data_IF_354634006399
#
_entry.id   IF_354634006399
#
_cell.length_a   1.000
_cell.length_b   1.000
_cell.length_c   1.000
_cell.angle_alpha   90.00
_cell.angle_beta   90.00
_cell.angle_gamma   90.00
#
_symmetry.space_group_name_H-M   'P 1'
#
loop_
_entity.id
_entity.type
_entity.pdbx_description
1 polymer ?
#
# COMPACT_ATOMS: atom_id res chain seq x y z
N UNK A 1 21.94 26.19 1.56
CA UNK A 1 20.40 26.35 2.32
C UNK A 1 19.99 24.78 1.27
N UNK A 2 20.06 23.61 1.77
CA UNK A 2 19.88 23.19 3.64
C UNK A 2 20.42 21.84 3.66
N UNK A 3 21.22 21.53 4.44
CA UNK A 3 22.24 20.29 4.18
C UNK A 3 21.51 18.92 5.31
N UNK A 4 20.47 18.39 3.99
CA UNK A 4 19.70 17.45 4.18
C UNK A 4 20.07 16.18 3.68
N UNK A 5 20.33 15.06 4.36
CA UNK A 5 20.57 14.04 4.10
C UNK A 5 19.44 13.09 2.92
N UNK A 6 20.20 13.01 1.83
CA UNK A 6 19.57 12.42 0.74
C UNK A 6 18.36 10.99 1.40
N UNK A 7 19.45 10.14 2.26
CA UNK A 7 18.83 9.29 2.65
C UNK A 7 17.61 9.27 3.90
N UNK A 8 18.16 10.36 4.50
CA UNK A 8 17.01 11.25 5.91
C UNK A 8 15.72 11.04 5.16
N UNK A 9 15.64 11.84 4.02
CA UNK A 9 14.55 12.60 2.95
C UNK A 9 13.77 10.89 2.53
N UNK A 10 14.36 10.18 2.41
CA UNK A 10 13.79 9.15 1.95
C UNK A 10 13.29 8.10 2.86
N UNK A 11 14.27 8.41 3.77
CA UNK A 11 13.46 7.62 5.26
C UNK A 11 12.43 8.14 6.00
N UNK A 12 12.47 9.36 5.81
CA UNK A 12 11.22 9.91 7.01
C UNK A 12 9.66 9.70 5.66
N UNK A 13 9.97 9.83 4.50
CA UNK A 13 9.09 9.70 4.06
C UNK A 13 8.20 8.54 3.74
N UNK A 14 9.45 7.47 3.31
CA UNK A 14 8.74 6.03 3.85
C UNK A 14 8.34 5.66 4.93
N UNK A 15 8.69 6.13 6.09
CA UNK A 15 8.48 6.34 7.39
C UNK A 15 6.64 6.88 7.55
N UNK A 16 6.99 7.83 6.92
CA UNK A 16 5.68 8.27 7.06
C UNK A 16 4.04 7.29 6.55
N UNK A 17 4.64 7.12 5.38
CA UNK A 17 3.89 5.73 4.17
C UNK A 17 3.89 4.35 5.21
N UNK A 18 4.72 3.95 5.88
CA UNK A 18 4.59 3.43 7.13
C UNK A 18 3.55 3.27 8.05
N UNK A 19 3.89 4.67 8.68
CA UNK A 19 2.74 5.15 9.50
C UNK A 19 0.87 4.87 9.47
N UNK A 20 0.91 5.43 8.15
CA UNK A 20 -0.32 5.48 7.59
C UNK A 20 -0.39 4.21 7.12
N UNK A 21 0.35 3.36 6.49
CA UNK A 21 -0.33 1.98 6.37
C UNK A 21 -0.64 1.23 7.80
N UNK A 22 -0.02 1.09 9.17
CA UNK A 22 0.00 0.93 10.23
C UNK A 22 -1.47 0.91 10.53
N UNK A 23 -1.69 2.63 10.52
CA UNK A 23 -3.16 3.14 11.21
C UNK A 23 -4.13 2.47 9.99
N UNK A 24 -4.04 2.00 8.80
CA UNK A 24 -4.80 1.10 8.18
C UNK A 24 -4.97 -0.37 8.45
N UNK A 25 -4.28 -0.91 9.36
CA UNK A 25 -4.87 -2.55 9.58
C UNK A 25 -5.88 -2.16 10.96
N UNK A 26 -5.99 -1.49 11.27
CA UNK A 26 -7.40 -0.85 12.20
C UNK A 26 -8.43 -0.78 11.74
N UNK A 27 -8.83 -0.93 10.39
CA UNK A 27 -9.86 -0.88 9.42
C UNK A 27 -10.70 -2.04 9.85
N UNK A 28 -12.15 -1.54 10.30
CA UNK A 28 -13.44 -2.43 10.71
C UNK A 28 -14.28 -2.40 9.52
N UNK A 29 -14.99 -3.19 9.60
CA UNK A 29 -16.59 -2.79 8.70
C UNK A 29 -17.20 -1.99 9.22
N UNK A 30 -17.21 -1.13 10.09
CA UNK A 30 -17.64 -0.23 10.22
C UNK A 30 -16.29 1.05 10.57
N UNK A 31 -16.24 1.31 9.67
CA UNK A 31 -15.09 2.81 9.29
C UNK A 31 -15.59 3.67 9.10
N UNK A 32 -15.51 5.22 9.67
CA UNK A 32 -15.80 6.63 9.70
C UNK A 32 -15.13 7.78 8.31
N UNK A 33 -15.12 8.32 8.01
CA UNK A 33 -14.53 9.15 6.98
C UNK A 33 -13.21 9.53 7.54
N UNK A 34 -13.12 10.04 8.27
CA UNK A 34 -11.45 10.31 9.35
C UNK A 34 -10.78 9.03 9.18
N UNK A 35 -11.01 7.82 9.72
CA UNK A 35 -10.52 6.80 9.46
C UNK A 35 -9.71 6.58 8.16
N UNK A 36 -10.44 7.16 6.69
CA UNK A 36 -9.58 7.12 5.66
C UNK A 36 -9.18 8.21 5.52
N UNK A 37 -9.19 9.43 5.40
CA UNK A 37 -8.96 10.52 5.15
C UNK A 37 -7.60 11.24 5.81
N UNK A 38 -7.30 10.83 6.88
CA UNK A 38 -6.78 11.08 7.43
C UNK A 38 -5.00 9.90 6.91
N UNK A 39 -5.39 8.93 7.34
CA UNK A 39 -4.24 7.80 6.70
C UNK A 39 -3.40 8.29 4.94
N UNK A 40 -4.85 8.75 4.60
CA UNK A 40 -5.12 9.16 3.40
C UNK A 40 -3.96 10.28 3.10
N UNK A 41 -4.08 11.54 3.73
CA UNK A 41 -3.48 12.30 3.87
C UNK A 41 -1.71 12.32 4.18
N UNK A 42 -1.69 11.25 5.00
CA UNK A 42 -0.21 10.81 5.55
C UNK A 42 0.03 10.01 4.53
N UNK A 43 -0.07 9.31 3.94
CA UNK A 43 0.38 8.62 2.26
C UNK A 43 0.81 9.72 1.28
N UNK A 44 -0.19 10.34 1.40
CA UNK A 44 -0.01 11.59 0.33
C UNK A 44 1.32 12.10 0.37
N UNK A 45 1.80 12.63 1.65
CA UNK A 45 2.80 13.13 2.35
C UNK A 45 3.83 12.57 2.05
N UNK A 46 3.94 11.25 2.55
CA UNK A 46 4.90 10.40 2.59
C UNK A 46 5.28 10.19 1.21
N UNK A 47 4.20 9.92 0.29
CA UNK A 47 4.87 9.77 -1.10
C UNK A 47 5.35 10.79 -1.38
N UNK A 48 5.19 12.10 -1.74
CA UNK A 48 5.57 13.45 -2.06
C UNK A 48 6.73 13.89 -1.53
N UNK A 49 7.05 13.44 -0.20
CA UNK A 49 8.40 13.64 0.37
C UNK A 49 9.25 12.70 -0.34
N UNK A 50 9.23 11.73 -0.89
CA UNK A 50 10.42 10.47 -1.40
C UNK A 50 10.44 10.71 -3.09
N UNK A 51 9.12 11.52 -3.72
CA UNK A 51 9.38 11.78 -5.19
C UNK A 51 10.43 12.58 -5.29
N UNK A 52 10.74 13.83 -5.13
CA UNK A 52 11.30 14.44 -5.13
C UNK A 52 12.56 14.52 -5.04
N UNK A 53 13.34 13.45 -3.80
CA UNK A 53 14.99 13.63 -3.78
C UNK A 53 15.04 12.03 -4.91
N UNK A 54 14.15 11.37 -4.50
CA UNK A 54 14.47 10.06 -5.39
C UNK A 54 14.35 10.44 -6.65
N UNK A 55 13.65 11.25 -7.33
CA UNK A 55 13.89 11.39 -8.94
C UNK A 55 15.54 12.59 -9.00
N UNK A 56 15.53 13.62 -8.02
CA UNK A 56 16.93 14.18 -8.15
C UNK A 56 17.84 13.37 -7.82
N UNK A 57 18.01 12.16 -7.58
CA UNK A 57 19.65 11.23 -7.49
C UNK A 57 18.90 10.88 -8.14
N UNK A 58 18.16 9.97 -9.24
CA UNK A 58 18.34 9.60 -10.41
C UNK A 58 18.64 9.86 -11.60
N UNK A 59 18.55 11.36 -11.82
CA UNK A 59 19.18 11.66 -12.80
C UNK A 59 20.46 12.27 -12.48
N UNK A 60 21.44 12.46 -11.25
CA UNK A 60 22.24 13.25 -10.89
C UNK A 60 23.35 12.98 -11.36
N UNK A 61 23.39 11.71 -11.93
CA UNK A 61 24.53 11.24 -13.20
C UNK A 61 24.44 11.07 -14.27
N UNK A 62 23.37 12.18 -14.60
CA UNK A 62 22.72 12.07 -16.30
C UNK A 62 23.33 13.16 -16.99
N UNK A 63 24.19 12.95 -18.16
CA UNK A 63 24.22 14.35 -19.07
C UNK A 63 23.13 15.28 -19.39
N UNK A 64 23.05 16.19 -19.53
CA UNK A 64 21.98 16.70 -19.89
C UNK A 64 21.56 16.38 -20.93
N UNK A 65 22.03 16.14 -22.08
CA UNK A 65 21.65 15.29 -23.62
C UNK A 65 20.44 14.43 -23.23
N UNK A 66 21.04 13.31 -22.24
CA UNK A 66 20.57 12.08 -22.05
C UNK A 66 19.54 11.84 -21.17
N UNK A 67 19.39 13.19 -20.52
CA UNK A 67 17.79 13.47 -19.61
C UNK A 67 16.59 12.66 -20.27
N UNK A 68 16.44 13.57 -21.35
CA UNK A 68 15.16 12.83 -21.88
C UNK A 68 14.77 11.32 -22.18
N UNK A 69 15.65 10.48 -22.64
CA UNK A 69 15.90 9.14 -22.91
C UNK A 69 15.45 8.34 -21.53
N UNK A 70 16.55 9.28 -20.09
CA UNK A 70 16.69 8.31 -18.91
C UNK A 70 15.07 8.74 -18.36
N UNK A 71 14.49 9.84 -18.64
CA UNK A 71 12.85 10.16 -17.74
C UNK A 71 12.16 9.09 -18.63
N UNK A 72 12.31 8.92 -20.12
CA UNK A 72 11.57 7.97 -20.59
C UNK A 72 11.65 6.26 -20.27
N UNK A 73 12.88 5.94 -19.47
CA UNK A 73 13.23 4.67 -19.11
C UNK A 73 12.84 4.71 -17.43
N UNK A 74 13.12 5.60 -16.61
CA UNK A 74 12.24 5.88 -15.37
C UNK A 74 11.02 5.75 -15.38
N UNK A 75 10.13 6.47 -16.42
CA UNK A 75 8.56 6.23 -16.41
C UNK A 75 8.36 4.62 -16.75
N UNK A 76 9.13 4.41 -17.48
CA UNK A 76 8.93 2.92 -18.25
C UNK A 76 9.26 1.72 -16.62
N UNK A 77 10.08 1.85 -16.06
CA UNK A 77 10.28 1.12 -14.84
C UNK A 77 9.34 1.30 -13.83
N UNK A 78 9.02 2.66 -13.34
CA UNK A 78 7.95 3.15 -12.10
C UNK A 78 6.34 2.16 -12.89
N UNK A 79 6.06 2.98 -14.08
CA UNK A 79 4.69 1.96 -14.08
C UNK A 79 5.09 0.11 -14.36
N UNK A 80 5.75 -0.20 -14.73
CA UNK A 80 5.93 -1.73 -14.92
C UNK A 80 6.25 -1.92 -13.43
N UNK A 81 6.68 -1.62 -12.45
CA UNK A 81 7.25 -2.11 -11.39
C UNK A 81 5.48 -1.57 -10.49
N UNK A 82 5.11 -0.60 -10.80
CA UNK A 82 3.99 -0.33 -10.05
C UNK A 82 2.39 -1.75 -10.60
N UNK A 83 2.69 -1.91 -11.38
CA UNK A 83 1.66 -2.92 -12.71
C UNK A 83 1.89 -3.76 -11.54
N UNK A 84 3.08 -4.32 -11.70
CA UNK A 84 3.02 -5.52 -10.98
C UNK A 84 3.16 -5.89 -9.60
N UNK A 85 3.06 -4.99 -9.03
CA UNK A 85 2.92 -4.16 -7.62
C UNK A 85 1.09 -4.42 -7.41
N UNK A 86 0.64 -3.93 -8.25
CA UNK A 86 -0.75 -3.74 -8.27
C UNK A 86 -1.57 -5.33 -8.66
N UNK A 87 -1.11 -6.08 -9.75
CA UNK A 87 -1.50 -7.13 -9.64
C UNK A 87 -1.15 -8.18 -9.10
N UNK A 88 -0.30 -8.04 -8.03
CA UNK A 88 0.07 -9.10 -7.01
C UNK A 88 -0.83 -8.55 -5.85
N UNK A 89 -0.99 -7.79 -5.18
CA UNK A 89 -1.68 -7.19 -4.18
C UNK A 89 -3.38 -7.88 -4.74
N UNK A 90 -3.91 -7.76 -5.62
CA UNK A 90 -4.84 -7.67 -5.90
C UNK A 90 -5.55 -9.07 -5.97
N UNK A 91 -4.24 -10.11 -6.73
CA UNK A 91 -4.49 -11.34 -6.84
C UNK A 91 -4.02 -11.58 -5.20
N UNK A 92 -3.62 -11.15 -4.41
CA UNK A 92 -3.57 -12.15 -2.91
C UNK A 92 -4.43 -11.31 -2.48
N UNK A 93 -5.30 -10.41 -2.36
CA UNK A 93 -6.67 -9.93 -2.01
C UNK A 93 -7.62 -11.32 -2.17
N UNK A 94 -7.94 -11.17 -3.79
CA UNK A 94 -8.81 -12.12 -4.19
C UNK A 94 -9.08 -13.40 -3.42
N UNK A 95 -7.32 -14.10 -3.52
CA UNK A 95 -7.17 -15.30 -3.19
C UNK A 95 -7.23 -15.53 -1.30
N UNK A 96 -7.44 -14.37 -0.83
CA UNK A 96 -7.29 -14.70 0.69
C UNK A 96 -8.62 -14.27 0.91
N UNK A 97 -9.40 -13.20 0.07
CA UNK A 97 -10.99 -13.62 0.23
C UNK A 97 -11.42 -15.24 0.49
N UNK A 98 -11.35 -15.30 -0.66
CA UNK A 98 -11.49 -16.52 -1.19
C UNK A 98 -11.46 -17.55 0.41
N UNK A 99 -9.87 -17.35 0.80
CA UNK A 99 -9.42 -18.65 1.77
C UNK A 99 -10.41 -17.88 3.15
N UNK A 100 -10.36 -17.01 3.31
CA UNK A 100 -11.43 -16.68 4.32
C UNK A 100 -12.63 -16.89 4.51
N UNK A 101 -13.20 -16.67 3.21
CA UNK A 101 -15.02 -16.60 2.49
C UNK A 101 -15.11 -18.12 3.51
N UNK A 102 -14.34 -18.94 2.99
CA UNK A 102 -14.36 -21.12 2.96
C UNK A 102 -14.15 -20.77 4.52
N UNK A 103 -13.13 -20.50 5.10
CA UNK A 103 -12.86 -20.72 6.58
C UNK A 103 -14.11 -19.96 7.71
N UNK A 104 -14.66 -18.80 6.82
CA UNK A 104 -15.90 -18.36 7.92
C UNK A 104 -17.30 -19.35 7.85
N UNK A 105 -17.58 -19.89 6.41
CA UNK A 105 -18.68 -20.46 6.04
C UNK A 105 -18.57 -21.59 7.22
N UNK A 106 -17.66 -22.37 7.20
CA UNK A 106 -17.48 -23.69 8.18
C UNK A 106 -18.15 -23.06 9.69
N UNK A 107 -18.28 -22.54 9.92
CA UNK A 107 -18.94 -21.99 11.23
C UNK A 107 -20.37 -21.64 11.29
N UNK A 108 -20.75 -21.47 9.90
CA UNK A 108 -22.38 -21.25 9.72
C UNK A 108 -22.79 -22.99 9.81
N UNK A 109 -23.75 -23.23 11.15
CA UNK A 109 -23.85 -24.61 11.18
C UNK A 109 -25.33 -24.38 11.84
N UNK A 110 -26.18 -25.37 12.04
CA UNK A 110 -27.59 -24.89 12.98
C UNK A 110 -27.46 -25.13 14.50
N UNK A 111 -26.07 -25.58 14.87
CA UNK A 111 -25.82 -25.75 16.10
C UNK A 111 -25.30 -23.95 16.61
N UNK A 112 -25.24 -23.23 15.66
CA UNK A 112 -24.67 -22.14 15.93
C UNK A 112 -25.39 -21.41 17.13
N UNK A 113 -24.79 -20.79 17.81
CA UNK A 113 -26.23 -19.93 19.24
C UNK A 113 -26.37 -18.52 18.73
N UNK A 114 -26.22 -18.17 17.22
CA UNK A 114 -26.45 -17.28 16.57
C UNK A 114 -27.48 -17.41 16.23
N UNK A 115 -28.57 -18.50 15.63
CA UNK A 115 -29.37 -18.82 14.84
C UNK A 115 -30.34 -19.01 15.96
N UNK A 116 -30.24 -19.31 17.42
CA UNK A 116 -30.78 -19.63 18.64
C UNK A 116 -32.03 -18.18 18.72
N UNK A 117 -31.48 -17.05 17.79
CA UNK A 117 -32.13 -15.87 18.19
C UNK A 117 -33.05 -15.64 17.26
N UNK A 118 -34.72 -15.33 17.29
CA UNK A 118 -35.53 -16.03 16.47
C UNK A 118 -35.36 -14.82 15.66
N UNK A 119 -34.84 -13.64 15.25
CA UNK A 119 -34.41 -12.40 14.36
C UNK A 119 -33.02 -12.60 13.28
N UNK A 120 -32.11 -12.88 14.09
CA UNK A 120 -30.88 -13.46 13.06
C UNK A 120 -31.95 -14.90 12.24
N UNK A 121 -32.42 -15.97 13.03
CA UNK A 121 -32.90 -16.79 11.95
C UNK A 121 -33.76 -16.64 11.11
N UNK A 122 -34.93 -15.59 11.01
CA UNK A 122 -35.71 -15.12 10.00
C UNK A 122 -35.19 -14.50 8.89
N UNK A 123 -34.34 -13.54 9.36
CA UNK A 123 -33.17 -12.71 8.04
C UNK A 123 -32.32 -14.11 7.57
N UNK A 124 -31.56 -14.67 8.09
CA UNK A 124 -30.52 -15.35 8.00
C UNK A 124 -30.45 -17.15 7.86
N UNK A 125 -31.59 -16.99 7.60
CA UNK A 125 -32.53 -18.71 7.50
C UNK A 125 -31.02 -19.69 6.53
N UNK A 126 -30.21 -20.22 7.06
CA UNK A 126 -29.42 -21.39 5.83
C UNK A 126 -30.04 -22.35 5.10
N UNK A 127 -32.09 -22.62 5.40
CA UNK A 127 -32.36 -23.62 4.97
C UNK A 127 -33.25 -22.46 3.49
N UNK A 128 -33.29 -21.38 3.61
CA UNK A 128 -34.21 -20.41 2.83
C UNK A 128 -33.21 -20.09 1.65
N UNK A 129 -33.38 -20.03 0.49
CA UNK A 129 -32.86 -19.00 -0.57
C UNK A 129 -32.38 -17.88 -0.51
N UNK A 130 -32.97 -17.29 0.26
CA UNK A 130 -32.65 -15.82 0.53
C UNK A 130 -32.08 -15.50 1.76
N UNK A 131 -32.20 -15.87 3.04
CA UNK A 131 -31.08 -16.72 3.84
C UNK A 131 -29.81 -17.01 3.51
N UNK A 132 -29.68 -17.83 2.55
CA UNK A 132 -28.33 -18.09 1.99
C UNK A 132 -27.21 -16.95 1.73
N UNK A 133 -28.38 -16.64 0.34
CA UNK A 133 -27.62 -15.20 -0.39
C UNK A 133 -27.38 -13.81 0.57
N UNK A 134 -27.63 -13.71 1.67
CA UNK A 134 -27.86 -12.80 2.51
C UNK A 134 -26.29 -12.53 3.59
N UNK A 135 -26.32 -14.34 4.05
CA UNK A 135 -25.24 -14.82 4.57
C UNK A 135 -24.47 -15.05 4.08
N UNK A 136 -24.39 -15.75 2.46
CA UNK A 136 -22.83 -15.34 1.75
C UNK A 136 -22.83 -14.13 1.21
N UNK A 137 -23.00 -12.86 1.35
CA UNK A 137 -22.83 -11.90 1.37
C UNK A 137 -22.07 -10.88 2.32
N UNK A 138 -22.56 -11.24 3.59
CA UNK A 138 -22.09 -11.02 4.32
C UNK A 138 -21.06 -11.63 4.94
N UNK A 139 -20.91 -12.71 4.67
CA UNK A 139 -19.67 -13.98 4.84
C UNK A 139 -18.17 -13.02 3.54
N UNK A 140 -18.67 -12.91 2.66
CA UNK A 140 -18.16 -12.04 1.43
C UNK A 140 -17.15 -10.66 2.27
N UNK A 141 -18.03 -9.83 2.46
CA UNK A 141 -18.00 -8.76 3.25
C UNK A 141 -17.13 -8.69 4.81
N UNK A 142 -17.34 -9.68 5.25
CA UNK A 142 -16.10 -9.91 6.48
C UNK A 142 -14.93 -10.26 5.56
N UNK A 143 -14.84 -11.16 5.25
CA UNK A 143 -13.57 -11.98 4.46
C UNK A 143 -13.32 -11.12 3.65
N UNK A 144 -13.54 -10.02 3.23
CA UNK A 144 -12.63 -9.20 2.12
C UNK A 144 -12.28 -8.36 2.84
N UNK A 145 -13.07 -7.91 4.16
CA UNK A 145 -12.20 -6.96 5.09
C UNK A 145 -10.68 -7.62 5.58
N UNK A 146 -11.00 -8.88 6.17
CA UNK A 146 -9.74 -9.89 6.49
C UNK A 146 -8.58 -9.79 5.20
N UNK A 147 -8.91 -10.02 4.12
CA UNK A 147 -8.19 -9.60 3.04
C UNK A 147 -7.19 -8.70 2.54
N UNK A 148 -8.06 -7.70 3.24
CA UNK A 148 -7.50 -6.05 3.04
C UNK A 148 -6.82 -5.79 4.33
N UNK A 149 -6.76 -6.21 5.43
CA UNK A 149 -6.30 -5.80 6.76
C UNK A 149 -4.72 -6.96 5.97
N UNK A 150 -4.69 -8.04 5.47
CA UNK A 150 -3.88 -8.73 5.20
C UNK A 150 -2.87 -8.23 4.34
N UNK A 151 -3.26 -7.81 3.34
CA UNK A 151 -2.53 -6.51 2.61
C UNK A 151 -1.92 -5.54 2.86
N UNK A 152 -2.77 -4.47 3.42
CA UNK A 152 -2.16 -3.42 4.38
C UNK A 152 -0.71 -4.10 5.62
N UNK A 153 -0.81 -5.24 5.62
CA UNK A 153 -0.03 -5.90 6.85
C UNK A 153 1.24 -5.62 5.48
N UNK A 154 0.97 -6.72 4.87
CA UNK A 154 2.04 -6.91 3.22
C UNK A 154 2.91 -5.58 2.83
N UNK A 155 1.71 -4.76 2.70
CA UNK A 155 2.54 -3.40 2.29
C UNK A 155 3.28 -2.62 3.00
N UNK A 156 2.88 -2.79 4.20
CA UNK A 156 3.57 -2.02 5.50
C UNK A 156 5.18 -3.08 5.18
N UNK A 157 5.14 -4.06 5.74
CA UNK A 157 6.47 -4.95 5.58
C UNK A 157 7.34 -4.80 4.63
N UNK A 158 6.50 -4.40 3.04
CA UNK A 158 7.46 -4.40 1.66
C UNK A 158 8.00 -2.60 1.95
N UNK A 159 6.86 -1.92 2.35
CA UNK A 159 7.56 -0.41 3.07
C UNK A 159 8.76 -0.16 3.75
N UNK A 160 9.00 -1.21 5.17
CA UNK A 160 9.85 -1.31 5.86
C UNK A 160 10.96 -2.14 5.47
N UNK A 161 10.83 -3.19 4.13
CA UNK A 161 12.19 -3.66 3.41
C UNK A 161 12.35 -2.69 2.44
N UNK A 162 12.06 -1.23 2.39
CA UNK A 162 13.23 -0.30 1.71
C UNK A 162 14.21 -0.05 2.72
N UNK A 163 13.74 0.18 3.64
CA UNK A 163 14.91 0.80 4.90
C UNK A 163 16.17 0.09 4.50
N UNK A 164 16.53 -1.15 4.45
CA UNK A 164 17.91 -1.19 4.31
C UNK A 164 18.53 -1.32 2.87
N UNK A 165 17.73 -1.14 2.02
CA UNK A 165 17.94 -0.74 0.53
C UNK A 165 19.05 0.99 0.81
N UNK A 166 18.30 1.94 1.20
CA UNK A 166 18.24 3.03 1.44
C UNK A 166 19.64 3.29 1.92
N UNK A 167 20.29 2.36 2.53
CA UNK A 167 21.50 2.50 2.70
C UNK A 167 22.45 1.99 1.54
N UNK A 168 22.42 1.41 0.84
CA UNK A 168 23.32 1.13 -0.67
C UNK A 168 22.96 2.37 -1.79
N UNK A 169 21.95 3.21 -1.29
CA UNK A 169 22.01 4.49 -2.29
C UNK A 169 22.96 5.17 -1.95
N UNK A 170 23.90 5.40 -2.84
CA UNK A 170 24.72 6.59 -2.55
C UNK A 170 24.68 7.82 -3.14
N UNK A 171 24.59 8.77 -2.27
CA UNK A 171 24.06 10.44 -2.91
C UNK A 171 25.01 10.80 -3.79
N UNK A 172 24.55 11.39 -4.96
CA UNK A 172 25.66 12.49 -5.58
C UNK A 172 26.91 12.98 -4.86
N UNK A 173 27.67 12.94 -5.16
CA UNK A 173 28.97 14.04 -5.21
C UNK A 173 28.93 15.10 -5.41
N UNK A 174 28.49 16.09 -4.94
CA UNK A 174 28.63 17.54 -5.10
C UNK A 174 29.57 18.70 -6.00
N UNK A 175 30.38 17.76 -6.09
CA UNK A 175 32.08 18.29 -6.55
C UNK A 175 31.93 18.31 -8.55
N UNK A 176 31.04 17.71 -9.24
CA UNK A 176 31.18 17.84 -10.67
C UNK A 176 30.14 18.71 -11.06
N UNK A 177 28.88 19.55 -10.63
CA UNK A 177 27.83 20.27 -11.15
C UNK A 177 28.17 22.26 -11.11
N UNK A 178 29.27 22.04 -10.23
CA UNK A 178 30.12 23.45 -10.24
C UNK A 178 31.09 23.65 -10.91
N UNK A 179 31.49 22.49 -11.25
CA UNK A 179 32.66 23.23 -12.45
C UNK A 179 32.51 23.10 -14.01
N UNK A 180 30.84 22.74 -14.60
CA UNK A 180 30.40 22.60 -15.71
C UNK A 180 29.63 24.12 -15.84
N UNK A 181 29.59 24.74 -14.75
CA UNK A 181 28.99 26.16 -15.34
C UNK A 181 29.84 27.31 -14.59
N UNK A 182 31.69 26.84 -14.40
CA UNK A 182 32.67 27.77 -14.45
C UNK A 182 33.40 27.37 -15.73
N UNK A 183 32.93 26.42 -16.73
CA UNK A 183 33.55 26.35 -17.95
C UNK A 183 32.65 26.48 -19.45
N UNK A 184 31.33 27.15 -18.95
CA UNK A 184 30.88 27.59 -20.21
C UNK A 184 30.80 29.13 -19.72
N UNK A 185 31.01 30.03 -18.86
CA UNK A 185 31.21 31.31 -18.96
C UNK A 185 33.14 31.68 -19.27
#
# INVERSE_FOLDING_TARGET
>A
MGKVDLRLLLAIGFGITAFSLWQMQGYSLVIGEGDVIWPGVWQGLGMGLVFVPLSTATFATLSPEMRANGTAIYSLVRNVGSSIGISLVETLLTRNTQISHAALSTHIDDSNPAFQNPAVASLYNPHDAMGQLLLNTEITRQATMIAYIDDFWLMLVMTLAVFPLLLIIRPPKRGEVVKQEMIVD
#
